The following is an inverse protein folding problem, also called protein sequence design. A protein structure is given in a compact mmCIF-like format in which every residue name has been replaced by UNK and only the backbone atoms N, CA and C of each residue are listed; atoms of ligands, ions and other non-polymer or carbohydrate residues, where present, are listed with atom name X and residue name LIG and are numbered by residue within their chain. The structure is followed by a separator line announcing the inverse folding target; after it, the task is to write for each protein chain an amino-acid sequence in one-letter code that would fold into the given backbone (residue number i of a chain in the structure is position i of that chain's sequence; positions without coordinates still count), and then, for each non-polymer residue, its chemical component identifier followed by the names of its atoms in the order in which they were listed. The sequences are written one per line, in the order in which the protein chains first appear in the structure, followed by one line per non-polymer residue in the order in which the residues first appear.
data_IF_387025223328
#
_entry.id   IF_387025223328
#
_cell.length_a   1.000
_cell.length_b   1.000
_cell.length_c   1.000
_cell.angle_alpha   90.00
_cell.angle_beta   90.00
_cell.angle_gamma   90.00
#
_symmetry.space_group_name_H-M   'P 1'
#
loop_
_entity.id
_entity.type
_entity.pdbx_description
1 polymer ?
#
# COMPACT_ATOMS: atom_id res chain seq x y z
N UNK A 1 6.25 -0.09 -2.49
CA UNK A 1 5.17 0.90 -3.53
C UNK A 1 5.71 0.24 -5.13
N UNK A 2 6.20 -0.89 -5.42
CA UNK A 2 6.10 -1.39 -6.64
C UNK A 2 4.75 -1.96 -7.31
N UNK A 3 3.84 -2.52 -6.29
CA UNK A 3 2.94 -3.17 -6.74
C UNK A 3 1.25 -1.99 -7.80
N UNK A 4 1.69 -0.70 -6.93
CA UNK A 4 0.77 0.16 -7.35
C UNK A 4 1.42 0.50 -9.15
N UNK A 5 2.38 0.43 -9.30
CA UNK A 5 3.21 0.60 -11.13
C UNK A 5 3.16 -0.19 -11.57
N UNK A 6 2.85 -1.63 -11.11
CA UNK A 6 3.03 -2.67 -12.15
C UNK A 6 1.35 -2.79 -12.74
N UNK A 7 0.79 -1.98 -13.83
CA UNK A 7 0.00 -1.84 -14.39
C UNK A 7 -1.04 -3.29 -14.15
N UNK A 8 -0.78 -4.36 -14.21
CA UNK A 8 -1.41 -5.84 -14.12
C UNK A 8 -1.87 -5.88 -12.67
N UNK A 9 -0.89 -5.63 -12.09
CA UNK A 9 -0.90 -5.75 -10.29
C UNK A 9 -2.31 -4.23 -9.57
N UNK A 10 -1.98 -3.42 -10.21
CA UNK A 10 -2.69 -2.48 -9.97
C UNK A 10 -3.80 -2.77 -10.09
N UNK A 11 -4.35 -3.41 -10.63
CA UNK A 11 -6.21 -3.76 -11.29
C UNK A 11 -6.48 -4.48 -10.62
N UNK A 12 -6.01 -5.28 -9.81
CA UNK A 12 -6.26 -6.77 -8.99
C UNK A 12 -6.12 -5.65 -7.20
N UNK A 13 -5.99 -5.03 -7.09
CA UNK A 13 -5.56 -3.91 -6.19
C UNK A 13 -6.84 -2.92 -6.04
N UNK A 14 -7.59 -2.86 -6.59
CA UNK A 14 -8.99 -2.20 -6.66
C UNK A 14 -8.72 -0.99 -7.97
N UNK A 15 -7.22 -1.09 -8.57
CA UNK A 15 -7.13 0.15 -9.75
C UNK A 15 -6.62 1.76 -9.00
N UNK A 16 -6.39 2.16 -9.58
CA UNK A 16 -5.88 3.92 -9.38
C UNK A 16 -6.61 4.84 -9.95
N UNK A 17 -7.84 5.77 -9.59
CA UNK A 17 -8.20 6.75 -10.52
C UNK A 17 -7.85 8.03 -10.18
N UNK A 18 -7.75 9.22 -11.00
CA UNK A 18 -7.43 10.11 -10.55
C UNK A 18 -8.62 11.41 -10.50
N UNK A 19 -8.96 11.74 -9.52
CA UNK A 19 -10.80 12.80 -9.65
C UNK A 19 -9.73 14.22 -9.52
N UNK A 20 -10.81 15.16 -9.92
CA UNK A 20 -10.43 16.40 -9.68
C UNK A 20 -11.42 17.35 -9.22
N UNK A 21 -10.71 17.18 -7.73
CA UNK A 21 -11.30 18.52 -6.57
C UNK A 21 -11.11 19.63 -6.64
N UNK A 22 -12.19 20.35 -6.04
CA UNK A 22 -12.65 21.55 -5.73
C UNK A 22 -11.87 22.19 -5.07
N UNK A 23 -11.83 23.53 -5.23
CA UNK A 23 -11.03 24.45 -4.69
C UNK A 23 -10.97 24.61 -2.68
N UNK A 24 -11.90 24.37 -2.23
CA UNK A 24 -11.93 24.10 -1.05
C UNK A 24 -11.50 22.83 -0.25
N UNK A 25 -11.56 22.10 -0.78
CA UNK A 25 -11.15 20.37 -0.93
C UNK A 25 -9.76 20.54 -0.88
N UNK A 26 -9.59 21.19 -2.03
CA UNK A 26 -7.50 21.25 -2.38
C UNK A 26 -6.93 22.33 -1.39
N UNK A 27 -7.45 23.21 -0.91
CA UNK A 27 -6.89 24.26 0.31
C UNK A 27 -6.73 23.33 1.51
N UNK A 28 -8.01 22.53 2.35
CA UNK A 28 -7.79 21.79 3.24
C UNK A 28 -6.70 20.87 3.08
N UNK A 29 -7.15 20.17 1.92
CA UNK A 29 -5.41 19.13 2.04
C UNK A 29 -4.05 19.64 2.04
N UNK A 30 -4.27 20.95 1.57
CA UNK A 30 -2.98 21.65 1.36
C UNK A 30 -2.32 22.05 2.66
N UNK A 31 -3.55 22.45 3.78
CA UNK A 31 -3.62 22.60 5.19
C UNK A 31 -2.81 21.11 5.91
N UNK A 32 -3.18 20.09 5.69
CA UNK A 32 -2.85 19.39 6.52
C UNK A 32 -1.41 18.44 5.97
N UNK A 33 -1.08 18.48 5.07
CA UNK A 33 0.11 18.30 4.51
C UNK A 33 1.13 19.03 4.22
N UNK A 34 1.25 19.79 4.69
CA UNK A 34 1.68 21.41 3.97
C UNK A 34 2.29 21.13 2.88
N UNK A 35 1.85 21.03 1.98
CA UNK A 35 2.12 21.09 0.57
C UNK A 35 1.72 21.47 -0.59
N UNK A 36 1.91 21.89 -1.71
CA UNK A 36 1.76 22.40 -2.62
C UNK A 36 0.09 22.22 -2.86
N UNK A 37 -0.75 22.89 -3.35
CA UNK A 37 -2.24 23.03 -3.47
C UNK A 37 -2.41 22.15 -4.60
N UNK A 38 -2.32 21.06 -4.30
CA UNK A 38 -3.41 19.78 -5.42
C UNK A 38 -4.53 19.51 -6.02
N UNK A 39 -4.94 20.05 -7.18
CA UNK A 39 -6.35 19.45 -7.24
C UNK A 39 -6.83 18.37 -7.95
N UNK A 40 -5.75 17.04 -8.00
CA UNK A 40 -5.20 16.46 -8.81
C UNK A 40 -5.39 15.19 -7.39
N UNK A 41 -6.45 14.50 -7.15
CA UNK A 41 -6.37 13.17 -5.98
C UNK A 41 -6.44 11.97 -6.26
N UNK A 42 -5.54 10.92 -6.20
CA UNK A 42 -5.89 9.63 -6.88
C UNK A 42 -6.26 8.87 -5.75
N UNK A 43 -7.13 8.44 -5.94
CA UNK A 43 -8.40 7.04 -5.20
C UNK A 43 -8.38 5.85 -5.72
N UNK A 44 -8.44 4.51 -4.93
CA UNK A 44 -8.40 3.38 -5.61
C UNK A 44 -10.26 3.38 -5.97
N UNK A 45 -10.23 2.62 -7.41
CA UNK A 45 -10.95 2.71 -8.74
C UNK A 45 -12.77 2.09 -7.83
N UNK A 46 -11.84 0.75 -7.13
CA UNK A 46 -13.05 -0.14 -6.25
C UNK A 46 -12.33 -0.93 -5.41
N UNK A 47 -12.94 -2.27 -4.53
CA UNK A 47 -12.62 -3.22 -4.01
C UNK A 47 -11.55 -3.73 -4.66
N UNK A 48 -10.54 -4.08 -3.83
CA UNK A 48 -9.41 -5.75 -3.97
C UNK A 48 -9.73 -6.50 -3.93
N UNK A 49 -9.64 -6.98 -5.09
CA UNK A 49 -9.81 -8.70 -5.37
C UNK A 49 -9.24 -9.60 -4.29
N UNK A 50 -8.22 -9.12 -3.86
CA UNK A 50 -7.48 -9.61 -2.93
C UNK A 50 -7.51 -9.01 -1.80
N UNK A 51 -8.07 -9.50 -0.18
CA UNK A 51 -7.69 -8.84 0.74
C UNK A 51 -6.45 -8.87 1.80
N UNK A 52 -5.93 -10.06 1.55
CA UNK A 52 -4.06 -10.42 1.77
C UNK A 52 -3.01 -10.08 1.02
N UNK A 53 -2.25 -9.47 0.93
CA UNK A 53 -1.14 -9.27 -0.05
C UNK A 53 0.40 -10.07 0.58
N UNK A 54 1.03 -11.31 -0.13
CA UNK A 54 2.08 -11.82 0.09
C UNK A 54 3.31 -11.27 -0.58
N UNK A 55 3.94 -10.41 -0.48
CA UNK A 55 5.25 -10.27 -1.16
C UNK A 55 6.58 -11.07 -0.83
N UNK A 56 7.40 -11.69 -1.64
CA UNK A 56 8.58 -11.84 -1.48
C UNK A 56 9.45 -10.81 -2.41
N UNK A 57 10.79 -10.80 -2.02
CA UNK A 57 11.64 -9.94 -2.13
C UNK A 57 12.61 -11.02 -3.07
N UNK A 58 13.04 -9.98 -4.61
CA UNK A 58 14.71 -11.21 -4.66
C UNK A 58 15.75 -11.12 -4.00
N UNK A 59 16.10 -12.89 -3.64
CA UNK A 59 17.41 -13.06 -2.69
C UNK A 59 16.96 -13.02 -1.15
N UNK A 60 15.56 -13.19 -0.97
CA UNK A 60 15.28 -13.23 0.31
C UNK A 60 13.79 -14.64 0.17
N UNK A 61 14.32 -15.34 -0.21
CA UNK A 61 12.75 -16.46 -0.24
C UNK A 61 12.50 -17.46 1.08
N UNK A 62 13.09 -17.06 2.51
CA UNK A 62 12.86 -16.88 3.44
C UNK A 62 12.22 -16.15 4.50
N UNK A 63 11.92 -15.00 3.80
CA UNK A 63 11.20 -13.86 4.22
C UNK A 63 10.28 -13.28 3.27
N UNK A 64 8.81 -13.34 4.14
CA UNK A 64 7.80 -12.98 3.74
C UNK A 64 7.30 -11.63 4.13
N UNK A 65 6.59 -10.45 3.06
CA UNK A 65 5.90 -9.52 4.29
C UNK A 65 4.61 -9.54 3.56
N UNK A 66 3.77 -9.29 4.57
CA UNK A 66 2.41 -9.87 4.76
C UNK A 66 2.07 -8.55 4.79
N UNK A 67 0.37 -8.24 3.78
CA UNK A 67 -0.31 -7.44 3.96
C UNK A 67 -1.37 -7.86 4.34
N UNK A 68 -2.06 -7.34 5.45
CA UNK A 68 -3.68 -8.44 5.93
C UNK A 68 -4.99 -7.54 5.28
N UNK A 69 -4.51 -6.10 5.03
CA UNK A 69 -5.66 -5.12 4.60
C UNK A 69 -5.10 -4.50 3.76
N UNK A 70 -5.29 -4.87 1.78
CA UNK A 70 -5.28 -4.23 0.99
C UNK A 70 -5.48 -3.11 0.83
N UNK A 71 -7.00 -3.03 1.10
CA UNK A 71 -8.00 -1.46 0.70
C UNK A 71 -6.99 -0.72 1.80
N UNK A 72 -7.04 -0.83 2.87
CA UNK A 72 -6.28 0.36 3.90
C UNK A 72 -5.35 0.67 3.56
N UNK A 73 -3.64 -0.67 3.18
CA UNK A 73 -2.75 -0.47 2.64
C UNK A 73 -2.74 0.07 1.36
N UNK A 74 -3.51 -0.09 0.30
CA UNK A 74 -3.45 0.70 -0.93
C UNK A 74 -3.74 2.72 -0.43
N UNK A 75 -5.25 2.52 0.06
CA UNK A 75 -5.42 3.91 0.53
C UNK A 75 -4.43 4.76 0.89
N UNK A 76 -3.79 3.99 2.61
CA UNK A 76 -2.42 5.08 3.05
C UNK A 76 -1.88 5.10 2.19
N UNK A 77 -1.43 4.33 1.36
CA UNK A 77 0.01 4.54 0.37
C UNK A 77 -0.68 5.88 -0.79
N UNK A 78 -1.94 5.84 -1.15
CA UNK A 78 -2.03 6.77 -1.93
C UNK A 78 -2.16 8.14 -1.16
N UNK A 79 -2.78 8.13 0.48
CA UNK A 79 -3.24 9.15 1.24
C UNK A 79 -1.59 9.72 1.33
N UNK A 80 -0.18 8.79 1.41
CA UNK A 80 1.04 9.17 2.15
C UNK A 80 1.43 8.77 3.03
N UNK A 81 0.36 8.14 3.65
CA UNK A 81 0.64 7.62 5.11
C UNK A 81 1.55 6.37 5.09
N UNK A 82 1.95 6.14 6.50
CA UNK A 82 2.52 4.55 6.80
C UNK A 82 2.05 3.25 6.82
N UNK A 83 2.47 2.46 5.99
CA UNK A 83 0.93 1.39 5.86
C UNK A 83 1.80 -0.06 6.87
N UNK A 84 1.02 -0.47 8.12
CA UNK A 84 1.61 -1.57 9.18
C UNK A 84 1.68 -2.86 7.91
N UNK A 85 3.06 -3.82 7.83
CA UNK A 85 3.26 -5.23 7.30
C UNK A 85 3.80 -6.08 7.94
N UNK A 86 3.64 -7.34 8.41
CA UNK A 86 3.87 -8.13 9.00
C UNK A 86 5.03 -9.10 8.41
N UNK A 87 6.03 -8.99 8.57
CA UNK A 87 7.49 -9.68 7.94
C UNK A 87 7.41 -10.90 8.81
N UNK A 88 7.29 -12.23 8.04
CA UNK A 88 7.74 -13.35 8.41
C UNK A 88 8.67 -13.49 8.02
N UNK A 89 10.02 -14.85 8.48
CA UNK A 89 11.12 -15.19 8.27
C UNK A 89 11.42 -16.59 8.93
N UNK A 90 11.35 -17.80 8.41
CA UNK A 90 11.74 -18.76 8.17
C UNK A 90 12.81 -19.35 8.50
N UNK A 91 13.34 -19.72 9.71
CA UNK A 91 14.77 -19.92 10.46
C UNK A 91 15.11 -21.13 9.62
N UNK A 92 16.65 -21.13 8.95
CA UNK A 92 17.51 -22.37 8.29
C UNK A 92 16.77 -23.65 9.25
N UNK A 93 17.15 -24.69 8.20
CA UNK A 93 16.96 -26.01 8.71
C UNK A 93 15.72 -26.01 10.02
N UNK A 94 14.98 -25.31 10.43
CA UNK A 94 13.81 -25.74 11.14
C UNK A 94 12.40 -25.24 10.55
N UNK A 95 11.27 -25.68 11.29
CA UNK A 95 10.28 -25.26 10.65
C UNK A 95 9.81 -23.82 11.81
N UNK A 96 10.33 -23.53 12.02
CA UNK A 96 10.51 -22.43 13.30
C UNK A 96 10.18 -20.79 12.32
N UNK A 97 9.20 -20.37 12.49
CA UNK A 97 9.11 -18.94 11.59
C UNK A 97 9.04 -17.76 12.70
N UNK A 98 9.68 -16.89 12.66
CA UNK A 98 9.92 -15.39 12.95
C UNK A 98 8.92 -14.61 12.69
N UNK A 99 8.30 -13.44 13.82
CA UNK A 99 7.26 -12.86 13.12
C UNK A 99 7.31 -12.03 13.65
N UNK A 100 7.55 -10.19 13.28
CA UNK A 100 8.05 -9.29 13.41
C UNK A 100 7.12 -8.26 12.76
N UNK A 101 6.89 -6.92 13.27
CA UNK A 101 5.72 -6.14 12.94
C UNK A 101 6.47 -4.99 11.82
N UNK A 102 6.11 -4.14 11.26
CA UNK A 102 7.37 -3.16 10.61
C UNK A 102 6.15 -2.39 10.17
N UNK A 103 6.11 -0.94 9.75
CA UNK A 103 5.56 0.38 9.06
C UNK A 103 6.12 0.91 8.28
N UNK A 104 5.55 1.07 6.79
CA UNK A 104 6.29 1.19 5.37
C UNK A 104 6.03 2.20 5.02
#
# INVERSE_FOLDING_TARGET
RKLLKNKPLRGLLGGVETYTVGDALAKSQQKLNDGPLRKQIAERGGEPIFEVIVELHRNEYDTWRITLDAAKAVDGILAGEECQSEIRRRVKNTNTILHEMEFL
#
